data_IF_054996824100
#
_entry.id   IF_054996824100
#
_cell.length_a   1.000
_cell.length_b   1.000
_cell.length_c   1.000
_cell.angle_alpha   90.00
_cell.angle_beta   90.00
_cell.angle_gamma   90.00
#
_symmetry.space_group_name_H-M   'P 1'
#
loop_
_entity.id
_entity.type
_entity.pdbx_description
1 polymer ?
#
# COMPACT_ATOMS: atom_id res chain seq x y z
N UNK A 1 17.12 13.82 -8.19
CA UNK A 1 16.21 13.11 -9.44
C UNK A 1 17.45 11.88 -9.97
N UNK A 2 18.41 11.80 -10.33
CA UNK A 2 19.27 10.63 -10.81
C UNK A 2 19.27 9.44 -9.93
N UNK A 3 19.67 10.12 -8.64
CA UNK A 3 19.77 8.54 -7.43
C UNK A 3 18.25 7.87 -7.24
N UNK A 4 17.42 8.23 -7.68
CA UNK A 4 15.65 7.67 -7.18
C UNK A 4 15.46 6.90 -8.31
N UNK A 5 15.67 6.92 -9.57
CA UNK A 5 15.41 6.45 -11.39
C UNK A 5 16.79 5.21 -10.94
N UNK A 6 17.45 5.25 -10.44
CA UNK A 6 18.45 4.36 -10.21
C UNK A 6 18.21 3.10 -9.13
N UNK A 7 17.67 3.72 -8.14
CA UNK A 7 16.67 2.89 -7.01
C UNK A 7 15.77 2.00 -7.72
N UNK A 8 14.82 2.95 -8.34
CA UNK A 8 14.18 2.18 -8.25
C UNK A 8 13.85 1.24 -9.74
N UNK A 9 14.82 1.22 -10.17
CA UNK A 9 15.66 0.45 -11.97
C UNK A 9 14.33 0.60 -12.94
N UNK A 10 13.47 1.57 -12.76
CA UNK A 10 12.40 1.74 -13.70
C UNK A 10 12.42 3.54 -13.45
N UNK A 11 11.66 3.81 -14.46
CA UNK A 11 11.30 5.39 -14.97
C UNK A 11 9.90 5.22 -14.44
N UNK A 12 9.39 5.44 -13.65
CA UNK A 12 7.62 5.57 -13.04
C UNK A 12 6.95 6.61 -13.78
N UNK A 13 6.41 6.09 -14.55
CA UNK A 13 5.62 7.05 -15.42
C UNK A 13 4.43 7.58 -14.95
N UNK A 14 4.22 7.05 -13.46
CA UNK A 14 2.83 6.93 -12.69
C UNK A 14 2.85 8.09 -11.52
N UNK A 15 4.32 8.45 -11.20
CA UNK A 15 4.96 8.89 -9.86
C UNK A 15 4.83 10.49 -10.82
N UNK A 16 4.64 11.17 -10.06
CA UNK A 16 4.46 12.95 -10.78
C UNK A 16 5.61 12.93 -9.77
N UNK A 17 6.10 14.47 -10.68
CA UNK A 17 7.58 14.83 -10.47
C UNK A 17 6.98 15.54 -8.27
N UNK A 18 5.88 16.14 -8.91
CA UNK A 18 5.57 16.76 -6.98
C UNK A 18 6.04 15.75 -6.41
N UNK A 19 5.42 14.41 -6.19
CA UNK A 19 5.66 13.28 -5.49
C UNK A 19 7.01 13.16 -5.22
N UNK A 20 7.83 12.64 -6.20
CA UNK A 20 9.08 12.69 -5.70
C UNK A 20 10.12 13.83 -5.33
N UNK A 21 9.29 15.18 -5.66
CA UNK A 21 10.12 16.11 -4.54
C UNK A 21 9.43 15.84 -2.92
N UNK A 22 8.49 15.80 -3.10
CA UNK A 22 7.95 15.77 -2.18
C UNK A 22 7.27 14.36 -1.49
N UNK A 23 7.60 13.05 -0.92
CA UNK A 23 7.16 12.01 -1.19
C UNK A 23 5.76 11.84 0.43
N UNK A 24 5.56 13.31 0.87
CA UNK A 24 5.05 13.10 2.51
C UNK A 24 3.69 13.55 1.33
N UNK A 25 3.36 14.20 0.67
CA UNK A 25 2.33 15.20 -0.15
C UNK A 25 1.71 13.75 -0.95
N UNK A 26 2.50 12.82 -0.97
CA UNK A 26 2.43 11.55 -2.13
C UNK A 26 1.23 10.66 -1.04
N UNK A 27 1.89 10.14 0.03
CA UNK A 27 1.36 9.25 1.19
C UNK A 27 -0.14 10.40 1.55
N UNK A 28 0.08 11.73 1.60
CA UNK A 28 -1.26 12.28 2.35
C UNK A 28 -1.86 12.23 1.29
N UNK A 29 -1.96 12.74 -0.10
CA UNK A 29 -2.92 12.50 -0.93
C UNK A 29 -3.73 10.98 -1.20
N UNK A 30 -2.81 9.80 -1.18
CA UNK A 30 -3.12 8.54 -0.95
C UNK A 30 -4.26 8.34 0.04
N UNK A 31 -3.70 8.49 1.65
CA UNK A 31 -4.86 8.05 2.35
C UNK A 31 -6.10 9.19 2.61
N UNK A 32 -5.77 10.49 1.78
CA UNK A 32 -6.58 11.21 1.93
C UNK A 32 -7.69 10.97 1.14
N UNK A 33 -8.26 9.87 -0.33
CA UNK A 33 -8.61 9.99 -0.86
C UNK A 33 -8.79 8.29 -0.79
N UNK A 34 -8.23 7.47 0.23
CA UNK A 34 -8.16 6.20 0.40
C UNK A 34 -8.40 5.79 2.00
N UNK A 35 -9.00 5.86 2.91
CA UNK A 35 -9.10 5.65 4.24
C UNK A 35 -8.21 3.90 4.47
N UNK A 36 -7.81 3.75 5.52
CA UNK A 36 -6.56 2.77 5.81
C UNK A 36 -7.03 1.38 5.76
N UNK A 37 -8.82 1.49 6.88
CA UNK A 37 -9.96 -0.05 6.34
C UNK A 37 -9.93 0.01 5.16
N UNK A 38 -10.50 0.81 4.13
CA UNK A 38 -10.85 0.66 2.61
C UNK A 38 -9.41 -0.41 1.92
N UNK A 39 -8.22 0.24 1.81
CA UNK A 39 -7.28 -0.09 1.51
C UNK A 39 -7.01 -1.54 1.95
N UNK A 40 -7.24 -2.13 3.33
CA UNK A 40 -7.03 -3.30 4.06
C UNK A 40 -8.13 -4.19 3.26
N UNK A 41 -9.16 -3.51 3.52
CA UNK A 41 -10.52 -4.63 2.39
C UNK A 41 -10.09 -4.47 0.83
N UNK A 42 -9.66 -4.06 0.26
CA UNK A 42 -9.38 -3.56 -1.24
C UNK A 42 -7.86 -4.77 -1.60
N UNK A 43 -7.01 -4.61 -0.42
CA UNK A 43 -6.38 -5.48 -0.28
C UNK A 43 -6.61 -6.84 0.15
N UNK A 44 -7.14 -7.16 0.52
CA UNK A 44 -7.76 -8.65 1.01
C UNK A 44 -8.86 -9.44 -0.45
N UNK A 45 -9.80 -7.83 -0.84
CA UNK A 45 -10.79 -8.61 -2.03
C UNK A 45 -9.34 -8.88 -3.26
N UNK A 46 -8.45 -8.31 -3.21
CA UNK A 46 -7.41 -8.39 -4.94
C UNK A 46 -7.37 -9.90 -4.47
N UNK A 47 -6.67 -10.24 -2.93
CA UNK A 47 -6.02 -11.50 -2.93
C UNK A 47 -7.02 -12.59 -3.37
N UNK A 48 -8.31 -12.24 -2.67
CA UNK A 48 -9.65 -13.56 -3.23
C UNK A 48 -9.98 -13.51 -4.63
N UNK A 49 -10.06 -12.63 -5.13
CA UNK A 49 -10.14 -12.53 -6.65
C UNK A 49 -8.81 -13.50 -7.09
N UNK A 50 -7.76 -12.67 -7.05
CA UNK A 50 -6.33 -13.36 -7.51
C UNK A 50 -6.75 -14.93 -7.32
N UNK A 51 -6.69 -15.61 -6.18
CA UNK A 51 -6.87 -17.39 -5.48
C UNK A 51 -8.10 -17.43 -6.76
N UNK A 52 -9.35 -17.29 -6.78
CA UNK A 52 -10.55 -17.56 -7.52
C UNK A 52 -9.83 -17.76 -8.80
N UNK A 53 -8.96 -16.90 -9.36
CA UNK A 53 -8.35 -16.84 -10.51
C UNK A 53 -7.71 -18.26 -10.97
N UNK A 54 -6.73 -18.36 -10.11
CA UNK A 54 -4.99 -18.95 -10.04
C UNK A 54 -5.89 -20.67 -9.62
N UNK A 55 -7.00 -20.69 -8.35
CA UNK A 55 -6.85 -21.70 -8.05
C UNK A 55 -6.87 -23.27 -8.05
N UNK A 56 -6.84 -23.74 -9.58
CA UNK A 56 -6.78 -25.04 -10.11
C UNK A 56 -5.30 -24.98 -10.99
N UNK A 57 -4.74 -23.74 -11.14
CA UNK A 57 -3.45 -23.78 -11.77
C UNK A 57 -2.13 -23.50 -11.03
N UNK A 58 -1.92 -22.67 -9.54
CA UNK A 58 -1.07 -22.56 -9.04
C UNK A 58 -0.17 -23.78 -8.11
N UNK A 59 0.81 -23.72 -8.10
CA UNK A 59 1.53 -24.75 -7.16
C UNK A 59 1.29 -23.73 -5.43
N UNK A 60 1.35 -24.87 -4.67
CA UNK A 60 0.83 -24.51 -3.15
C UNK A 60 1.82 -23.29 -2.85
N UNK A 61 3.66 -23.75 -3.14
CA UNK A 61 4.69 -22.66 -3.12
C UNK A 61 3.80 -21.30 -3.47
N UNK A 62 3.41 -21.25 -4.67
CA UNK A 62 2.66 -19.72 -5.73
C UNK A 62 1.89 -19.15 -4.34
N UNK A 63 1.02 -20.23 -4.12
CA UNK A 63 -0.15 -19.57 -2.99
C UNK A 63 0.57 -18.73 -2.09
N UNK A 64 1.17 -19.79 -1.22
CA UNK A 64 2.28 -19.51 -0.06
C UNK A 64 3.24 -17.90 -0.04
N UNK A 65 3.53 -18.34 -1.42
CA UNK A 65 4.36 -16.38 -1.54
C UNK A 65 3.74 -15.50 -1.75
N UNK A 66 2.45 -15.31 -2.21
CA UNK A 66 1.24 -14.40 -2.51
C UNK A 66 0.23 -14.15 -1.29
N UNK A 67 0.03 -14.76 -0.07
CA UNK A 67 -0.33 -15.02 0.77
C UNK A 67 0.54 -14.07 1.85
N UNK A 68 2.66 -14.93 2.26
CA UNK A 68 2.98 -13.65 2.59
C UNK A 68 3.59 -12.54 1.92
N UNK A 69 3.37 -12.29 0.91
CA UNK A 69 3.69 -10.65 -0.20
C UNK A 69 2.17 -9.73 0.35
N UNK A 70 0.87 -10.25 0.39
CA UNK A 70 -0.16 -9.41 0.48
C UNK A 70 0.35 -8.92 2.24
N UNK A 71 0.40 -10.04 2.97
CA UNK A 71 0.74 -9.32 4.84
C UNK A 71 1.49 -8.42 4.56
N UNK A 72 2.82 -8.25 3.66
CA UNK A 72 4.00 -8.04 3.78
C UNK A 72 3.19 -6.29 3.46
N UNK A 73 2.55 -6.41 2.16
CA UNK A 73 1.89 -5.45 1.33
C UNK A 73 0.73 -4.05 2.41
N UNK A 74 0.20 -5.31 2.95
CA UNK A 74 -0.69 -4.57 4.31
C UNK A 74 0.19 -3.96 5.47
N UNK A 75 1.06 -4.75 6.03
CA UNK A 75 2.16 -4.23 7.23
C UNK A 75 2.67 -2.97 6.22
N UNK A 76 3.16 -2.72 5.39
CA UNK A 76 4.06 -1.99 4.58
C UNK A 76 2.94 -0.96 4.83
N UNK A 77 1.74 -0.55 4.21
CA UNK A 77 0.67 0.31 4.07
C UNK A 77 -0.06 0.88 5.63
N UNK A 78 0.18 0.08 6.53
CA UNK A 78 -0.06 0.08 8.39
C UNK A 78 1.22 1.38 8.76
N UNK A 79 2.56 0.93 8.84
CA UNK A 79 3.88 1.52 9.11
C UNK A 79 3.66 2.91 8.20
N UNK A 80 3.30 3.27 7.29
CA UNK A 80 3.67 4.32 5.76
C UNK A 80 2.53 4.68 6.73
N UNK A 81 1.06 4.45 6.95
CA UNK A 81 0.50 5.72 7.77
C UNK A 81 0.83 5.88 9.19
N UNK A 82 0.95 5.00 10.06
CA UNK A 82 1.44 5.22 11.16
C UNK A 82 2.78 5.90 11.14
N UNK A 83 3.59 6.26 10.55
CA UNK A 83 4.68 7.07 10.46
C UNK A 83 4.00 8.50 9.81
N UNK A 84 3.53 8.73 8.69
CA UNK A 84 2.54 9.88 8.77
C UNK A 84 1.92 10.13 10.12
N UNK A 85 1.42 9.61 10.73
CA UNK A 85 0.07 10.35 11.80
C UNK A 85 1.37 10.96 12.78
N UNK A 86 2.51 10.14 13.02
CA UNK A 86 3.62 10.46 13.77
C UNK A 86 4.16 11.52 13.59
N UNK A 87 4.17 11.94 12.26
CA UNK A 87 5.49 12.92 11.76
C UNK A 87 3.99 13.97 11.55
N UNK A 88 2.87 14.13 11.66
CA UNK A 88 2.13 15.05 11.28
C UNK A 88 1.53 15.13 9.95
N UNK A 89 1.79 14.52 9.60
CA UNK A 89 1.28 15.05 7.71
C UNK A 89 0.08 14.22 7.34
N UNK A 90 -0.01 13.67 8.18
CA UNK A 90 -1.58 12.19 7.93
C UNK A 90 -2.64 12.93 8.98
N UNK A 91 -3.58 12.67 9.00
CA UNK A 91 -4.68 12.52 10.19
C UNK A 91 -5.04 11.53 10.82
N UNK A 92 -5.05 12.06 12.13
CA UNK A 92 -4.80 10.73 13.56
C UNK A 92 -6.18 9.84 12.85
N UNK A 93 -6.40 8.91 13.23
CA UNK A 93 -7.64 8.04 12.89
C UNK A 93 -9.03 8.24 14.04
N UNK A 94 -10.04 8.64 13.39
CA UNK A 94 -10.95 8.95 14.13
C UNK A 94 -11.26 8.07 15.08
N UNK A 95 -10.92 7.35 16.32
CA UNK A 95 -11.74 6.66 16.90
C UNK A 95 -13.19 6.31 16.54
N UNK A 96 -13.67 5.31 16.01
CA UNK A 96 -15.15 5.19 16.47
C UNK A 96 -15.03 4.52 17.13
N UNK A 97 -16.15 4.91 18.68
CA UNK A 97 -16.19 4.18 19.48
C UNK A 97 -16.67 2.83 19.46
N UNK A 98 -16.14 2.32 20.31
CA UNK A 98 -16.62 0.23 19.80
C UNK A 98 -17.81 0.60 20.45
N UNK A 99 -18.55 0.13 19.58
CA UNK A 99 -20.12 -0.45 19.80
C UNK A 99 -19.87 -1.99 20.44
#
# INVERSE_FOLDING_TARGET
>A
MKDYIRILNYQPHTVSKEFIADPNRGLNTFFSFHPLTEVRQKLHLLLRAWLRQVNVYAEPSDISAMLLFQEQLIEFMEVSYVKGVKDGYLPKPVNHPKN
#
